data_IF_371020784923
#
_entry.id   IF_371020784923
#
_cell.length_a   1.000
_cell.length_b   1.000
_cell.length_c   1.000
_cell.angle_alpha   90.00
_cell.angle_beta   90.00
_cell.angle_gamma   90.00
#
_symmetry.space_group_name_H-M   'P 1'
#
loop_
_entity.id
_entity.type
_entity.pdbx_description
1 polymer ?
#
# COMPACT_ATOMS: atom_id res chain seq x y z
N UNK A 1 -20.77 2.11 4.17
CA UNK A 1 -19.62 1.44 3.12
C UNK A 1 -19.55 -0.22 3.79
N UNK A 2 -20.42 -1.30 2.69
CA UNK A 2 -20.65 -2.32 3.15
C UNK A 2 -19.34 -3.48 2.71
N UNK A 3 -18.45 -3.64 3.45
CA UNK A 3 -17.15 -4.06 3.52
C UNK A 3 -17.38 -6.13 4.28
N UNK A 4 -17.22 -6.74 3.22
CA UNK A 4 -17.60 -7.94 3.50
C UNK A 4 -17.36 -8.44 4.44
N UNK A 5 -17.84 -8.53 6.18
CA UNK A 5 -17.16 -8.79 7.67
C UNK A 5 -17.63 -9.89 8.05
N UNK A 6 -17.06 -10.79 8.62
CA UNK A 6 -16.81 -12.08 8.92
C UNK A 6 -16.77 -12.29 10.33
N UNK A 7 -17.77 -12.39 11.41
CA UNK A 7 -17.39 -12.43 12.69
C UNK A 7 -17.88 -14.43 13.12
N UNK A 8 -16.36 -14.72 13.31
CA UNK A 8 -16.47 -16.22 13.94
C UNK A 8 -16.54 -16.39 15.53
N UNK A 9 -16.16 -17.38 16.21
CA UNK A 9 -16.02 -18.11 17.42
C UNK A 9 -14.75 -17.04 18.09
N UNK A 10 -14.71 -16.06 18.55
CA UNK A 10 -13.80 -15.18 18.71
C UNK A 10 -12.96 -14.10 17.99
N UNK A 11 -13.22 -14.04 16.76
CA UNK A 11 -12.43 -12.73 15.51
C UNK A 11 -13.60 -11.91 14.56
N UNK A 12 -13.57 -10.96 14.82
CA UNK A 12 -13.61 -9.96 13.66
C UNK A 12 -12.38 -10.15 12.50
N UNK A 13 -12.63 -10.02 11.41
CA UNK A 13 -11.86 -10.29 10.49
C UNK A 13 -12.19 -9.57 9.17
N UNK A 14 -12.04 -8.47 7.99
CA UNK A 14 -11.90 -7.88 7.33
C UNK A 14 -10.80 -8.08 6.29
N UNK A 15 -11.03 -8.48 5.02
CA UNK A 15 -10.03 -8.50 3.61
C UNK A 15 -9.63 -7.19 3.64
N UNK A 16 -8.23 -6.57 3.83
CA UNK A 16 -7.47 -6.02 3.70
C UNK A 16 -7.62 -5.28 2.29
N UNK A 17 -7.29 -5.93 1.71
CA UNK A 17 -7.34 -5.90 -0.17
C UNK A 17 -8.94 -5.50 -0.31
N UNK A 18 -9.51 -5.68 -0.69
CA UNK A 18 -10.95 -5.06 -0.77
C UNK A 18 -11.02 -3.89 -0.31
N UNK A 19 -10.71 -3.64 1.15
CA UNK A 19 -10.57 -2.07 1.51
C UNK A 19 -9.94 -1.27 0.91
N UNK A 20 -8.81 -1.36 0.74
CA UNK A 20 -7.44 -0.92 0.18
C UNK A 20 -7.99 -0.91 -1.73
N UNK A 21 -8.45 -1.59 -1.84
CA UNK A 21 -8.95 -1.83 -3.60
C UNK A 21 -10.59 -0.49 -3.65
N UNK A 22 -11.27 -0.61 -2.71
CA UNK A 22 -12.21 0.47 -2.43
C UNK A 22 -11.73 1.94 -2.14
N UNK A 23 -10.78 2.13 -1.66
CA UNK A 23 -9.96 3.48 -1.01
C UNK A 23 -9.30 3.71 -2.50
N UNK A 24 -8.77 2.87 -3.29
CA UNK A 24 -8.05 3.18 -4.77
C UNK A 24 -9.08 4.02 -5.25
N UNK A 25 -10.14 3.37 -5.85
CA UNK A 25 -11.27 3.90 -6.37
C UNK A 25 -12.00 4.41 -6.38
N UNK A 26 -11.83 5.23 -4.86
CA UNK A 26 -12.27 6.55 -4.39
C UNK A 26 -11.68 7.65 -4.73
N UNK A 27 -10.62 7.51 -4.57
CA UNK A 27 -9.53 8.41 -4.86
C UNK A 27 -9.49 8.99 -6.23
N UNK A 28 -9.64 7.74 -6.83
CA UNK A 28 -9.24 8.15 -8.43
C UNK A 28 -10.15 7.48 -9.81
N UNK A 29 -9.29 8.16 -10.66
CA UNK A 29 -10.06 7.49 -12.26
C UNK A 29 -9.15 7.45 -13.33
N UNK A 30 -7.80 7.04 -12.63
CA UNK A 30 -6.33 6.88 -14.26
C UNK A 30 -5.60 5.97 -12.88
N UNK A 31 -5.59 4.89 -13.76
CA UNK A 31 -4.47 3.47 -13.27
C UNK A 31 -2.65 4.31 -13.90
N UNK A 32 -1.73 4.09 -12.52
CA UNK A 32 -0.40 4.41 -13.48
C UNK A 32 0.89 2.94 -13.19
N UNK A 33 0.65 2.70 -14.75
CA UNK A 33 1.29 1.17 -15.18
C UNK A 33 2.69 1.65 -15.47
N UNK A 34 3.10 2.51 -15.80
CA UNK A 34 4.82 3.05 -15.49
C UNK A 34 5.45 2.98 -14.60
N UNK A 35 4.36 3.25 -13.54
CA UNK A 35 4.79 3.25 -11.99
C UNK A 35 4.94 1.96 -10.73
N UNK A 36 3.98 1.43 -11.57
CA UNK A 36 3.14 0.07 -11.33
C UNK A 36 4.61 -1.37 -11.64
N UNK A 37 4.73 -0.68 -12.62
CA UNK A 37 5.98 -1.43 -13.04
C UNK A 37 7.06 -1.50 -12.54
N UNK A 38 7.70 -0.24 -12.00
CA UNK A 38 9.23 0.14 -11.58
C UNK A 38 8.84 -0.53 -10.43
N UNK A 39 7.72 -0.59 -9.49
CA UNK A 39 7.37 -1.24 -8.26
C UNK A 39 7.51 -2.14 -8.36
N UNK A 40 6.82 -3.22 -8.95
CA UNK A 40 7.25 -4.80 -9.23
C UNK A 40 8.90 -5.25 -9.35
N UNK A 41 9.60 -4.31 -10.29
CA UNK A 41 10.50 -4.40 -10.73
C UNK A 41 11.42 -5.07 -9.56
N UNK A 42 11.49 -3.51 -8.40
CA UNK A 42 12.19 -3.39 -7.46
C UNK A 42 11.90 -3.92 -6.05
N UNK A 43 10.51 -4.22 -6.27
CA UNK A 43 10.05 -5.07 -4.71
C UNK A 43 10.51 -6.75 -4.70
N UNK A 44 11.52 -6.82 -5.63
CA UNK A 44 11.70 -8.52 -5.86
C UNK A 44 13.67 -8.46 -5.05
N UNK A 45 13.34 -9.27 -4.05
CA UNK A 45 15.04 -9.82 -3.23
C UNK A 45 15.83 -10.45 -4.39
N UNK A 46 16.71 -9.27 -5.36
CA UNK A 46 17.28 -9.98 -6.86
C UNK A 46 17.14 -9.16 -8.20
N UNK A 47 15.86 -8.07 -7.85
CA UNK A 47 15.35 -7.95 -9.11
C UNK A 47 14.17 -8.88 -9.75
N UNK A 48 14.05 -8.18 -11.04
CA UNK A 48 13.53 -8.98 -12.27
C UNK A 48 14.31 -10.66 -12.62
N UNK A 49 14.40 -11.72 -11.40
CA UNK A 49 15.05 -12.54 -11.99
C UNK A 49 16.40 -12.36 -11.40
N UNK A 50 16.77 -13.26 -10.29
CA UNK A 50 18.52 -12.33 -9.39
C UNK A 50 19.39 -12.55 -10.77
N UNK A 51 19.58 -12.10 -12.00
CA UNK A 51 20.49 -11.97 -12.96
C UNK A 51 20.12 -10.52 -13.17
N UNK A 52 18.58 -9.64 -13.38
CA UNK A 52 18.61 -8.62 -13.72
C UNK A 52 18.64 -7.26 -13.03
N UNK A 53 19.86 -6.49 -13.23
CA UNK A 53 20.26 -5.02 -12.60
C UNK A 53 19.22 -4.08 -13.43
N UNK A 54 18.85 -3.48 -12.76
CA UNK A 54 18.49 -1.93 -12.95
C UNK A 54 18.87 -0.81 -12.89
N UNK A 55 18.98 0.23 -14.11
CA UNK A 55 19.16 1.44 -14.80
C UNK A 55 18.35 2.60 -14.47
N UNK A 56 18.42 3.66 -14.25
CA UNK A 56 17.76 4.91 -14.06
C UNK A 56 17.75 6.12 -14.66
N UNK A 57 17.39 6.35 -15.61
CA UNK A 57 17.73 8.07 -16.11
C UNK A 57 16.73 9.04 -16.55
N UNK A 58 16.73 10.09 -16.08
CA UNK A 58 16.05 11.57 -16.91
C UNK A 58 15.03 11.21 -17.93
N UNK A 59 13.76 11.28 -18.09
CA UNK A 59 12.67 10.64 -19.33
C UNK A 59 13.38 11.15 -20.29
N UNK A 60 14.18 11.98 -20.66
CA UNK A 60 14.87 12.18 -22.01
C UNK A 60 16.20 11.85 -22.38
N UNK A 61 16.84 11.27 -21.45
CA UNK A 61 17.63 10.53 -21.96
C UNK A 61 17.83 9.61 -22.46
N UNK A 62 18.25 8.99 -23.62
CA UNK A 62 18.05 8.19 -24.46
C UNK A 62 19.12 6.80 -23.79
N UNK A 63 18.48 5.92 -23.40
CA UNK A 63 19.37 5.05 -22.92
C UNK A 63 19.11 3.82 -24.37
N UNK A 64 20.64 3.65 -24.36
CA UNK A 64 21.33 2.80 -25.55
C UNK A 64 21.74 1.49 -25.24
N UNK A 65 22.22 0.63 -25.68
CA UNK A 65 23.24 -0.59 -25.36
C UNK A 65 24.25 0.24 -24.51
N UNK A 66 24.72 0.51 -25.37
CA UNK A 66 26.50 0.82 -24.48
C UNK A 66 26.51 1.41 -23.32
N UNK A 67 25.40 2.41 -23.19
CA UNK A 67 25.71 3.18 -21.47
C UNK A 67 25.21 2.18 -20.25
N UNK A 68 24.90 0.78 -20.60
CA UNK A 68 24.81 -0.15 -19.63
C UNK A 68 25.60 -1.00 -19.87
N UNK A 69 26.80 -1.16 -20.20
CA UNK A 69 27.87 -2.00 -20.38
C UNK A 69 28.74 -2.00 -19.06
N UNK A 70 29.23 -3.09 -18.48
CA UNK A 70 29.59 -3.45 -17.06
C UNK A 70 30.92 -2.50 -16.62
N UNK A 71 31.38 -2.11 -17.41
CA UNK A 71 32.74 -1.51 -16.95
C UNK A 71 32.64 0.37 -17.50
N UNK A 72 31.46 0.15 -17.92
CA UNK A 72 30.70 2.15 -18.76
C UNK A 72 30.79 2.63 -17.19
N UNK A 73 31.63 3.69 -17.05
CA UNK A 73 31.43 4.97 -16.04
C UNK A 73 30.76 5.76 -15.73
N UNK A 74 30.37 6.63 -17.33
CA UNK A 74 29.27 7.74 -17.26
C UNK A 74 28.39 6.53 -18.16
N UNK A 75 26.80 6.99 -17.32
CA UNK A 75 25.76 6.26 -17.91
C UNK A 75 24.46 6.34 -16.68
N UNK A 76 23.71 5.96 -16.61
CA UNK A 76 22.53 6.00 -16.08
C UNK A 76 22.95 5.55 -14.53
N UNK A 77 22.16 5.75 -13.57
CA UNK A 77 22.01 5.46 -12.53
C UNK A 77 22.19 3.94 -12.18
N UNK A 78 22.46 2.72 -11.40
CA UNK A 78 22.03 2.06 -10.66
C UNK A 78 21.22 1.70 -9.66
N UNK A 79 20.52 1.12 -9.73
CA UNK A 79 19.85 0.77 -8.34
C UNK A 79 20.45 -0.42 -7.78
N UNK A 80 20.91 -0.10 -6.71
CA UNK A 80 21.64 -1.08 -5.90
C UNK A 80 21.16 -1.66 -4.66
N UNK A 81 19.62 -1.63 -3.70
CA UNK A 81 19.01 -1.90 -2.71
C UNK A 81 17.95 -2.83 -3.49
N UNK A 82 17.32 -3.31 -2.64
CA UNK A 82 16.38 -3.99 -2.82
C UNK A 82 14.58 -3.33 -2.54
N UNK A 83 15.07 -2.46 -1.65
CA UNK A 83 14.41 -1.04 -1.40
C UNK A 83 14.92 0.11 -2.67
N UNK A 84 14.21 -0.18 -3.88
CA UNK A 84 14.33 1.11 -4.85
C UNK A 84 13.91 2.01 -5.02
N UNK A 85 12.45 2.24 -4.20
CA UNK A 85 11.59 3.45 -4.08
C UNK A 85 12.81 4.37 -2.85
N UNK A 86 13.27 3.70 -2.09
CA UNK A 86 14.59 4.92 -1.11
C UNK A 86 15.94 5.20 -1.96
N UNK A 87 15.84 4.60 -2.92
CA UNK A 87 17.56 4.81 -3.81
C UNK A 87 16.55 5.61 -4.99
N UNK A 88 15.49 5.59 -5.23
CA UNK A 88 14.53 7.16 -6.27
C UNK A 88 14.83 7.99 -5.67
N UNK A 89 14.31 7.96 -4.18
CA UNK A 89 14.58 8.77 -3.55
C UNK A 89 15.70 9.60 -2.79
N UNK A 90 16.57 9.04 -2.69
CA UNK A 90 17.66 9.46 -2.03
C UNK A 90 18.60 10.10 -3.94
N UNK A 91 18.12 9.25 -4.89
CA UNK A 91 18.62 10.34 -6.30
C UNK A 91 17.63 11.38 -6.71
N UNK A 92 16.50 11.63 -5.45
CA UNK A 92 15.48 12.86 -6.17
C UNK A 92 15.16 13.09 -7.13
N UNK A 93 14.84 11.24 -7.12
CA UNK A 93 13.41 11.42 -8.64
C UNK A 93 12.15 11.85 -8.17
N UNK A 94 11.82 10.95 -6.78
CA UNK A 94 10.86 11.14 -5.99
C UNK A 94 10.70 11.20 -4.30
N UNK A 95 9.41 11.25 -3.74
CA UNK A 95 9.39 11.19 -2.41
C UNK A 95 8.68 10.29 -1.63
N UNK A 96 8.77 9.94 -0.61
CA UNK A 96 8.13 8.84 -0.55
C UNK A 96 7.05 9.00 1.15
N UNK A 97 5.90 9.28 1.30
CA UNK A 97 5.04 9.51 2.18
C UNK A 97 4.09 8.31 2.41
N UNK A 98 4.30 8.23 3.60
CA UNK A 98 3.38 7.16 4.35
C UNK A 98 2.30 8.06 4.85
N UNK A 99 1.17 7.86 4.42
CA UNK A 99 -0.05 8.14 4.72
C UNK A 99 -1.12 7.37 5.95
N UNK A 100 -1.06 5.82 5.99
CA UNK A 100 -1.36 5.36 6.77
C UNK A 100 -1.26 3.69 7.41
N UNK A 101 -1.08 2.91 8.00
CA UNK A 101 -0.20 2.21 8.19
C UNK A 101 -1.46 1.21 9.57
N UNK A 102 -1.63 0.15 9.46
CA UNK A 102 -2.39 -0.64 10.11
C UNK A 102 -1.66 -2.02 10.44
N UNK A 103 -1.41 -2.76 11.45
CA UNK A 103 -0.98 -4.29 11.29
C UNK A 103 -2.22 -5.45 11.78
N UNK A 104 -2.07 -6.62 11.29
CA UNK A 104 -3.08 -7.64 11.79
C UNK A 104 -3.04 -7.61 13.33
N UNK A 105 -1.91 -7.97 13.82
CA UNK A 105 -1.76 -8.06 14.97
C UNK A 105 -2.27 -6.94 16.25
N UNK A 106 -2.55 -5.91 15.96
CA UNK A 106 -3.06 -5.06 16.33
C UNK A 106 -4.54 -4.34 15.80
N UNK A 107 -4.96 -5.11 14.91
CA UNK A 107 -6.49 -4.59 14.37
C UNK A 107 -7.22 -6.10 14.21
N UNK A 108 -8.64 -5.89 13.64
CA UNK A 108 -9.62 -6.90 13.12
C UNK A 108 -9.25 -7.16 11.56
N UNK A 109 -7.71 -7.58 10.90
CA UNK A 109 -7.44 -7.31 9.90
C UNK A 109 -7.12 -8.69 10.13
N UNK A 110 -7.43 -9.44 8.84
CA UNK A 110 -7.18 -10.48 7.95
C UNK A 110 -5.68 -10.56 8.21
N UNK A 111 -4.82 -9.49 7.70
CA UNK A 111 -3.81 -8.97 7.27
C UNK A 111 -2.99 -7.31 7.32
N UNK A 112 -2.32 -6.92 7.58
CA UNK A 112 -2.14 -5.71 7.39
C UNK A 112 -2.31 -4.99 6.27
N UNK A 113 -2.30 -3.43 6.59
CA UNK A 113 -2.96 -3.25 5.35
C UNK A 113 -1.78 -1.45 5.48
N UNK A 114 -1.58 -0.88 4.36
CA UNK A 114 -0.68 0.24 4.18
C UNK A 114 -1.28 1.24 3.00
N UNK A 115 -1.26 2.32 2.97
CA UNK A 115 -1.13 3.43 2.41
C UNK A 115 0.02 3.83 2.44
N UNK A 116 0.61 4.41 0.70
CA UNK A 116 1.59 5.45 0.41
C UNK A 116 1.54 6.22 -0.35
N UNK A 117 1.87 7.66 -0.10
CA UNK A 117 2.09 8.33 -1.26
C UNK A 117 2.92 8.66 -2.08
N UNK A 118 3.28 8.58 -3.22
CA UNK A 118 4.53 8.67 -3.71
C UNK A 118 4.69 9.85 -4.67
N UNK A 119 5.15 10.52 -4.16
CA UNK A 119 5.31 12.22 -5.14
C UNK A 119 6.39 12.42 -6.09
N UNK A 120 6.38 11.99 -7.51
CA UNK A 120 7.27 11.96 -8.43
C UNK A 120 7.78 13.72 -8.47
N UNK A 121 9.03 13.75 -8.63
CA UNK A 121 9.47 15.51 -8.57
C UNK A 121 10.04 15.65 -9.67
N UNK A 122 10.58 14.55 -10.89
CA UNK A 122 11.69 14.46 -11.79
C UNK A 122 10.58 13.31 -13.07
N UNK A 123 10.80 13.53 -14.27
CA UNK A 123 10.20 12.93 -14.82
C UNK A 123 11.90 11.70 -15.35
N UNK A 124 11.59 10.24 -15.19
CA UNK A 124 12.66 9.53 -15.19
C UNK A 124 11.58 7.85 -16.00
N UNK A 125 12.65 7.33 -16.40
CA UNK A 125 12.24 5.65 -16.81
C UNK A 125 13.20 4.87 -16.52
N UNK A 126 13.02 3.56 -16.48
CA UNK A 126 14.03 3.06 -15.94
C UNK A 126 14.08 1.32 -16.99
N UNK A 127 15.07 1.02 -16.83
CA UNK A 127 15.74 -0.39 -17.83
C UNK A 127 16.26 -1.55 -17.27
N UNK A 128 15.60 -2.97 -17.24
CA UNK A 128 15.87 -4.23 -16.87
C UNK A 128 17.44 -4.51 -17.96
N UNK A 129 18.14 -5.07 -17.25
CA UNK A 129 19.63 -4.94 -17.85
C UNK A 129 19.65 -7.09 -17.44
N UNK A 130 19.98 -7.95 -18.37
CA UNK A 130 20.28 -9.04 -17.91
C UNK A 130 21.90 -9.09 -18.23
N UNK A 131 22.84 -9.25 -17.22
CA UNK A 131 24.48 -9.64 -17.36
C UNK A 131 24.67 -11.05 -17.53
N UNK A 132 25.58 -11.91 -18.34
CA UNK A 132 25.87 -13.14 -19.17
C UNK A 132 27.45 -13.09 -19.09
N UNK A 133 27.48 -14.41 -18.60
CA UNK A 133 29.30 -15.08 -17.90
C UNK A 133 29.52 -16.07 -19.00
N UNK A 134 29.66 -15.61 -20.62
CA UNK A 134 30.09 -16.91 -21.42
C UNK A 134 31.86 -17.71 -20.73
N UNK A 135 32.57 -16.86 -21.19
CA UNK A 135 33.77 -17.44 -21.08
C UNK A 135 34.86 -17.43 -19.36
N UNK A 136 34.15 -16.87 -18.34
CA UNK A 136 35.08 -16.59 -17.64
C UNK A 136 34.47 -16.56 -16.26
N UNK A 137 34.62 -17.41 -14.82
CA UNK A 137 33.67 -17.23 -13.37
C UNK A 137 34.39 -16.37 -12.58
N UNK A 138 35.61 -15.17 -13.39
CA UNK A 138 35.76 -13.74 -12.80
C UNK A 138 35.76 -12.82 -13.53
N UNK A 139 35.61 -11.85 -13.58
CA UNK A 139 35.54 -10.65 -14.56
C UNK A 139 34.45 -10.14 -14.74
N UNK A 140 34.10 -8.61 -15.05
CA UNK A 140 32.79 -8.64 -15.68
C UNK A 140 31.90 -8.86 -16.60
N UNK A 141 30.73 -9.26 -17.21
CA UNK A 141 30.18 -9.61 -17.80
C UNK A 141 31.05 -9.73 -19.15
N UNK A 142 30.58 -10.29 -20.30
CA UNK A 142 31.04 -10.16 -21.55
C UNK A 142 29.97 -10.37 -22.29
N UNK A 143 28.96 -10.58 -21.74
CA UNK A 143 27.42 -10.13 -22.98
C UNK A 143 25.98 -9.35 -21.83
N UNK A 144 25.75 -8.61 -22.08
CA UNK A 144 23.99 -8.07 -21.65
C UNK A 144 23.09 -7.54 -22.61
N UNK A 145 21.55 -7.66 -22.02
CA UNK A 145 20.68 -7.14 -23.14
C UNK A 145 20.07 -6.51 -21.91
N UNK A 146 19.29 -5.68 -23.13
CA UNK A 146 18.39 -4.86 -22.16
C UNK A 146 16.64 -5.63 -22.44
N UNK A 147 15.91 -6.02 -21.08
CA UNK A 147 14.64 -7.06 -21.35
C UNK A 147 13.95 -6.33 -20.66
N UNK A 148 13.57 -5.39 -20.23
CA UNK A 148 12.97 -4.21 -19.67
C UNK A 148 12.67 -2.69 -19.88
N UNK A 149 11.86 -2.10 -20.47
CA UNK A 149 11.44 -0.86 -21.08
C UNK A 149 9.74 -0.17 -20.13
N UNK A 150 10.11 -0.07 -18.75
CA UNK A 150 8.33 -0.02 -18.15
C UNK A 150 7.70 1.10 -18.82
N UNK A 151 8.21 2.10 -19.71
CA UNK A 151 7.95 3.77 -20.17
C UNK A 151 8.31 4.86 -18.80
N UNK A 152 7.90 5.71 -19.30
CA UNK A 152 8.28 7.09 -18.52
C UNK A 152 7.42 6.73 -17.39
N UNK A 153 7.87 7.22 -16.19
CA UNK A 153 7.11 8.04 -15.28
C UNK A 153 6.86 9.43 -14.79
N UNK A 154 6.23 9.86 -14.86
CA UNK A 154 5.82 11.33 -14.61
C UNK A 154 5.44 11.80 -13.94
N UNK A 155 5.88 13.27 -13.63
CA UNK A 155 5.59 14.02 -12.16
C UNK A 155 4.02 14.12 -11.83
N UNK A 156 4.55 13.89 -10.08
CA UNK A 156 2.79 13.83 -9.80
C UNK A 156 2.94 13.12 -8.76
N UNK A 157 1.56 12.76 -7.78
CA UNK A 157 1.42 12.26 -6.77
C UNK A 157 0.66 11.13 -6.99
N UNK A 158 1.20 9.95 -6.72
CA UNK A 158 0.66 8.75 -6.95
C UNK A 158 -0.06 7.55 -5.64
N UNK A 159 -0.78 7.50 -5.36
CA UNK A 159 -1.23 6.35 -4.08
C UNK A 159 -0.86 5.03 -3.92
N UNK A 160 -0.13 4.37 -3.70
CA UNK A 160 0.19 3.30 -3.68
C UNK A 160 -0.01 2.60 -2.18
N UNK A 161 -1.43 0.62 -2.62
CA UNK A 161 -1.70 0.06 -1.44
C UNK A 161 -1.16 -1.28 -1.64
N UNK A 162 -0.96 -1.40 -0.07
CA UNK A 162 -0.28 -2.58 0.00
C UNK A 162 -1.03 -3.35 1.20
N UNK A 163 -0.90 -4.99 1.07
CA UNK A 163 -1.62 -5.57 2.35
C UNK A 163 -0.36 -6.67 2.83
N UNK A 164 -0.44 -7.16 3.95
CA UNK A 164 0.42 -7.41 4.99
C UNK A 164 1.61 -7.12 5.65
N UNK A 165 1.71 -7.83 6.82
CA UNK A 165 2.53 -7.46 8.24
C UNK A 165 3.98 -7.46 8.16
N UNK A 166 4.50 -8.35 7.65
CA UNK A 166 6.19 -8.63 7.23
C UNK A 166 6.27 -8.83 6.15
N UNK A 167 5.57 -8.76 4.63
CA UNK A 167 5.77 -8.89 3.44
C UNK A 167 4.67 -8.32 2.79
N UNK A 168 4.73 -7.20 2.43
CA UNK A 168 3.76 -6.27 2.03
C UNK A 168 3.69 -7.07 0.43
N UNK A 169 2.44 -7.17 0.04
CA UNK A 169 1.77 -7.21 -1.62
C UNK A 169 1.40 -5.81 -1.73
N UNK A 170 1.54 -5.67 -3.23
CA UNK A 170 0.90 -4.54 -4.01
C UNK A 170 -0.72 -5.00 -4.02
N UNK A 171 -1.40 -3.91 -3.92
CA UNK A 171 -2.69 -4.30 -4.42
C UNK A 171 -3.31 -3.42 -5.20
N UNK A 172 -2.49 -2.09 -5.37
CA UNK A 172 -3.01 -1.31 -6.48
C UNK A 172 -1.87 -0.23 -6.42
N UNK A 173 -1.83 1.04 -7.48
CA UNK A 173 -1.67 2.21 -7.53
C UNK A 173 -2.41 3.10 -8.68
N UNK A 174 -2.45 4.15 -7.74
CA UNK A 174 -3.20 5.11 -8.89
C UNK A 174 -2.55 6.50 -8.70
N UNK A 175 -2.57 7.01 -9.67
CA UNK A 175 -2.23 8.58 -10.19
C UNK A 175 -2.80 8.68 -9.22
N UNK A 176 -2.50 10.02 -8.06
CA UNK A 176 -3.22 10.82 -7.42
C UNK A 176 -2.87 12.31 -7.28
N UNK A 177 -2.30 13.06 -8.19
CA UNK A 177 -2.04 14.38 -8.15
C UNK A 177 -1.41 14.80 -9.21
N UNK A 178 -1.45 16.17 -9.64
CA UNK A 178 -0.73 17.01 -10.71
C UNK A 178 0.77 16.88 -8.99
N UNK A 179 1.68 17.28 -9.52
CA UNK A 179 2.69 17.16 -8.58
C UNK A 179 3.10 18.14 -7.75
N UNK A 180 2.06 19.73 -7.56
CA UNK A 180 1.55 20.55 -7.18
C UNK A 180 0.48 19.79 -5.80
N UNK A 181 0.29 18.89 -5.95
CA UNK A 181 -1.22 18.11 -5.03
C UNK A 181 -0.61 18.41 -3.36
N UNK A 182 -1.09 19.21 -2.58
CA UNK A 182 -0.91 19.02 -1.04
C UNK A 182 -0.83 17.29 -0.68
N UNK A 183 0.20 17.01 -0.52
CA UNK A 183 -0.16 15.85 0.10
C UNK A 183 -0.40 15.26 1.83
N UNK A 184 -0.36 16.58 2.51
CA UNK A 184 -1.23 16.51 3.94
C UNK A 184 -2.36 17.04 3.45
N UNK A 185 -3.00 17.45 2.70
CA UNK A 185 -4.25 17.60 2.52
C UNK A 185 -5.04 16.37 1.70
N UNK A 186 -4.07 15.29 1.67
CA UNK A 186 -4.19 13.95 0.49
C UNK A 186 -4.25 13.03 1.84
N UNK A 187 -3.70 12.98 3.05
CA UNK A 187 -3.32 12.57 4.22
C UNK A 187 -4.53 12.77 4.94
N UNK A 188 -5.25 14.38 5.03
CA UNK A 188 -6.15 14.53 5.55
C UNK A 188 -7.52 13.88 4.85
N UNK A 189 -7.74 14.23 3.75
CA UNK A 189 -9.07 13.51 3.28
C UNK A 189 -8.85 11.67 3.38
N UNK A 190 -8.13 11.04 3.26
CA UNK A 190 -7.94 9.88 3.29
C UNK A 190 -8.58 9.65 4.60
N UNK A 191 -7.93 10.35 5.49
CA UNK A 191 -8.39 10.34 6.83
C UNK A 191 -9.77 10.45 7.55
N UNK A 192 -9.81 11.58 7.25
CA UNK A 192 -11.45 12.00 7.33
C UNK A 192 -12.41 11.85 6.48
N UNK A 193 -12.29 11.87 5.44
CA UNK A 193 -13.25 11.25 4.31
C UNK A 193 -13.28 9.82 3.98
N UNK A 194 -12.70 9.28 4.65
CA UNK A 194 -12.59 7.59 4.57
C UNK A 194 -13.23 6.97 5.45
N UNK A 195 -12.91 7.18 6.45
CA UNK A 195 -13.11 5.89 8.12
C UNK A 195 -12.36 5.16 8.04
N UNK A 196 -11.28 4.86 6.75
CA UNK A 196 -10.41 3.82 6.05
C UNK A 196 -9.88 3.17 7.58
N UNK A 197 -9.49 3.70 8.33
CA UNK A 197 -8.79 3.00 9.80
C UNK A 197 -9.94 2.89 10.69
N UNK A 198 -11.22 2.95 10.48
CA UNK A 198 -12.30 2.98 11.66
C UNK A 198 -13.33 1.62 11.42
N UNK A 199 -13.62 0.92 12.56
CA UNK A 199 -14.73 0.08 12.74
C UNK A 199 -15.48 1.39 13.48
N UNK A 200 -16.95 1.30 12.44
CA UNK A 200 -18.14 1.53 13.01
C UNK A 200 -19.45 0.46 13.56
N UNK A 201 -19.17 0.38 14.60
CA UNK A 201 -20.01 -0.57 15.41
C UNK A 201 -21.59 0.22 15.71
N UNK A 202 -22.91 -0.66 15.52
CA UNK A 202 -23.98 -0.19 15.50
C UNK A 202 -25.09 -1.12 16.12
N UNK A 203 -25.81 -1.03 16.83
CA UNK A 203 -26.71 -1.58 17.85
C UNK A 203 -28.27 -1.60 16.69
N UNK A 204 -28.35 -2.59 16.50
CA UNK A 204 -29.86 -3.02 15.62
C UNK A 204 -31.31 -2.32 16.43
N UNK A 205 -31.05 -2.30 17.69
CA UNK A 205 -32.05 -2.43 18.00
C UNK A 205 -32.17 -0.73 18.80
N UNK A 206 -31.29 -0.07 19.68
CA UNK A 206 -31.49 0.71 20.62
C UNK A 206 -30.41 1.86 19.85
N UNK A 207 -29.86 1.38 18.62
CA UNK A 207 -28.92 2.83 18.28
C UNK A 207 -27.86 3.47 18.54
N UNK A 208 -27.57 2.59 19.56
CA UNK A 208 -26.37 2.61 20.34
C UNK A 208 -24.85 2.33 18.60
N UNK A 209 -24.17 3.52 18.85
CA UNK A 209 -23.06 3.31 18.42
C UNK A 209 -21.90 3.70 18.96
N UNK A 210 -20.78 3.30 18.09
CA UNK A 210 -19.16 3.02 18.79
C UNK A 210 -18.36 3.48 17.38
N UNK A 211 -17.09 3.74 17.91
CA UNK A 211 -16.18 3.75 16.73
C UNK A 211 -14.64 3.28 17.50
N UNK A 212 -14.38 1.82 16.39
CA UNK A 212 -12.60 1.82 16.98
C UNK A 212 -12.07 2.36 16.09
N UNK A 213 -10.70 2.92 15.77
CA UNK A 213 -9.93 3.91 15.48
C UNK A 213 -7.81 2.73 15.22
N UNK A 214 -7.67 2.91 14.02
CA UNK A 214 -6.43 1.97 13.84
C UNK A 214 -6.32 0.26 14.31
N UNK A 215 -7.09 -0.09 14.35
CA UNK A 215 -7.12 -1.31 13.94
C UNK A 215 -7.66 -1.63 16.04
N UNK A 216 -7.99 -0.21 17.09
CA UNK A 216 -8.28 -0.96 18.23
C UNK A 216 -9.45 -1.56 18.49
N UNK A 217 -9.57 -2.96 19.35
CA UNK A 217 -10.39 -3.69 19.95
C UNK A 217 -11.36 -2.88 20.30
N UNK A 218 -10.90 -1.87 20.82
CA UNK A 218 -11.32 -1.17 21.86
C UNK A 218 -13.08 0.18 21.11
N UNK A 219 -13.71 -0.08 20.98
CA UNK A 219 -14.84 0.44 20.57
C UNK A 219 -15.02 1.95 21.18
N UNK A 220 -14.79 2.86 20.87
CA UNK A 220 -15.21 4.29 22.22
C UNK A 220 -16.62 4.78 21.78
N UNK A 221 -17.63 4.93 22.74
CA UNK A 221 -18.68 5.26 22.91
C UNK A 221 -19.07 6.57 21.74
N UNK A 222 -19.87 6.70 20.67
CA UNK A 222 -20.10 7.62 20.19
C UNK A 222 -21.23 8.10 20.85
N UNK A 223 -22.54 7.04 20.31
CA UNK A 223 -23.94 7.63 20.90
C UNK A 223 -24.48 6.42 21.96
N UNK A 224 -23.61 5.69 22.69
CA UNK A 224 -23.50 4.92 23.85
C UNK A 224 -23.22 5.30 25.05
N UNK A 225 -23.47 4.62 26.16
CA UNK A 225 -23.03 4.85 27.38
C UNK A 225 -22.09 4.92 28.16
N UNK A 226 -21.27 3.76 27.41
CA UNK A 226 -19.95 3.51 27.67
C UNK A 226 -19.01 3.19 26.56
N UNK A 227 -18.11 2.84 26.53
CA UNK A 227 -16.82 2.08 25.87
C UNK A 227 -17.06 0.56 25.56
N UNK A 228 -16.43 -0.11 24.69
CA UNK A 228 -16.87 -1.69 25.20
C UNK A 228 -15.55 -1.82 24.40
N UNK A 229 -14.76 -3.61 24.78
CA UNK A 229 -13.83 -4.27 24.12
C UNK A 229 -14.76 -5.56 23.50
N UNK A 230 -14.22 -5.68 22.33
CA UNK A 230 -14.81 -6.93 21.45
C UNK A 230 -14.27 -7.96 22.23
N UNK A 231 -12.97 -8.38 22.83
CA UNK A 231 -12.58 -9.63 23.36
C UNK A 231 -13.57 -9.71 24.68
N UNK A 232 -14.27 -8.83 25.47
CA UNK A 232 -14.90 -8.91 26.49
C UNK A 232 -16.91 -9.18 26.21
N UNK A 233 -16.94 -9.03 25.18
CA UNK A 233 -17.99 -8.58 24.50
C UNK A 233 -18.93 -9.80 24.50
N UNK A 234 -20.08 -10.14 24.72
CA UNK A 234 -21.05 -11.24 24.81
C UNK A 234 -21.94 -11.96 24.30
N UNK A 235 -22.02 -12.94 23.85
CA UNK A 235 -22.69 -14.10 23.27
C UNK A 235 -22.67 -13.61 21.36
N UNK A 236 -21.44 -13.90 20.84
CA UNK A 236 -21.17 -13.57 19.63
C UNK A 236 -22.05 -14.82 18.63
N UNK A 237 -22.50 -14.38 17.65
CA UNK A 237 -23.62 -14.91 16.77
C UNK A 237 -23.96 -14.53 15.24
N UNK A 238 -23.35 -15.52 14.64
CA UNK A 238 -23.14 -14.91 13.17
C UNK A 238 -22.01 -14.06 12.80
N UNK A 239 -22.58 -12.67 12.40
CA UNK A 239 -21.35 -11.65 12.38
C UNK A 239 -21.62 -10.27 13.17
N UNK A 240 -22.22 -10.77 14.57
CA UNK A 240 -22.52 -9.63 15.52
C UNK A 240 -22.25 -10.39 16.98
N UNK A 241 -22.48 -9.07 17.56
CA UNK A 241 -22.14 -9.62 18.97
C UNK A 241 -23.57 -8.93 19.78
N UNK A 242 -23.90 -9.50 21.04
CA UNK A 242 -24.80 -8.75 22.49
C UNK A 242 -24.56 -7.17 22.41
N UNK A 243 -25.45 -6.66 22.27
CA UNK A 243 -25.07 -4.86 22.80
C UNK A 243 -25.12 -4.91 23.84
N UNK A 244 -23.89 -4.02 24.17
CA UNK A 244 -23.54 -3.56 25.90
C UNK A 244 -24.15 -2.83 26.48
N UNK A 245 -25.23 -2.15 26.08
CA UNK A 245 -25.94 -1.20 26.25
C UNK A 245 -26.71 -2.06 27.74
N UNK A 246 -26.70 -1.44 28.76
CA UNK A 246 -27.78 -1.81 29.27
C UNK A 246 -28.94 -2.38 29.88
N UNK A 247 -29.42 -1.24 29.06
CA UNK A 247 -31.01 -1.18 28.62
C UNK A 247 -31.61 -2.04 27.90
N UNK A 248 -30.42 -2.47 26.63
CA UNK A 248 -31.05 -2.97 25.66
C UNK A 248 -31.03 -4.48 25.60
N UNK A 249 -31.70 -5.41 25.95
CA UNK A 249 -31.29 -6.32 26.65
C UNK A 249 -31.29 -7.69 25.38
N UNK A 250 -32.04 -7.33 23.84
CA UNK A 250 -32.04 -8.09 22.96
C UNK A 250 -31.33 -7.98 21.61
N UNK A 251 -30.41 -6.78 21.51
CA UNK A 251 -29.97 -5.48 20.88
C UNK A 251 -28.91 -6.18 20.12
N UNK A 252 -28.39 -6.38 18.66
CA UNK A 252 -27.20 -6.89 18.11
C UNK A 252 -26.42 -5.95 17.78
N UNK A 253 -25.34 -5.93 18.07
CA UNK A 253 -24.15 -4.80 17.26
C UNK A 253 -23.27 -5.29 16.22
N UNK A 254 -24.21 -4.96 14.93
CA UNK A 254 -23.05 -5.10 13.57
C UNK A 254 -21.80 -4.35 13.56
N UNK A 255 -20.59 -4.72 12.67
CA UNK A 255 -19.70 -4.30 12.57
C UNK A 255 -19.89 -3.53 10.98
N UNK A 256 -19.36 -2.11 10.56
CA UNK A 256 -18.86 -2.14 9.50
C UNK A 256 -17.22 -1.12 9.61
N UNK A 257 -16.56 -1.83 8.79
CA UNK A 257 -15.17 -1.63 8.49
C UNK A 257 -15.00 -0.66 7.22
N UNK A 258 -14.53 0.60 7.27
CA UNK A 258 -14.35 1.30 6.59
C UNK A 258 -12.39 1.11 6.10
#
# INVERSE_FOLDING_TARGET
MDVETHVGYHKLSVDAQDTVTEILNRFRVADAPALANVLRLTNRPGGYDADTSLYIADALTKIDREDVAPETVDGPAYLDDADGLRELEKLGYLTVHDLAYETSSASYLDEGRSLTAIRVLRPFHTVGVVYRWRRALIGPADQWDIVTRPGVVWPGVYVHGAVGDYRSRDVGLVYAGPPELDTDALIYAIREDSDVFTCHAVCDRCGADWYAADGSWTFRANRAHTDFDFDDAHRHHGTTVMCPEPLCVDGRVSFTVG
#
